data_IF_354702733436
#
_entry.id   IF_354702733436
#
_cell.length_a   1.000
_cell.length_b   1.000
_cell.length_c   1.000
_cell.angle_alpha   90.00
_cell.angle_beta   90.00
_cell.angle_gamma   90.00
#
_symmetry.space_group_name_H-M   'P 1'
#
loop_
_entity.id
_entity.type
_entity.pdbx_description
1 polymer ?
#
# COMPACT_ATOMS: atom_id res chain seq x y z
N UNK A 1 41.92 23.48 -30.83
CA UNK A 1 42.63 23.30 -29.76
C UNK A 1 41.12 24.29 -29.07
N UNK A 2 40.80 22.90 -28.13
CA UNK A 2 40.07 23.91 -26.88
C UNK A 2 38.71 24.65 -26.80
N UNK A 3 37.24 24.23 -26.78
CA UNK A 3 36.16 24.40 -26.29
C UNK A 3 36.73 25.48 -24.63
N UNK A 4 36.19 26.12 -24.15
CA UNK A 4 36.23 27.04 -22.95
C UNK A 4 34.46 26.75 -22.04
N UNK A 5 34.57 25.64 -21.37
CA UNK A 5 33.12 25.53 -20.48
C UNK A 5 33.40 27.02 -19.19
N UNK A 6 32.69 27.92 -19.19
CA UNK A 6 32.25 28.77 -18.03
C UNK A 6 31.22 27.95 -16.71
N UNK A 7 32.06 27.60 -15.64
CA UNK A 7 31.16 27.07 -14.54
C UNK A 7 30.80 28.63 -13.42
N UNK A 8 29.86 28.29 -13.08
CA UNK A 8 28.90 29.22 -12.11
C UNK A 8 29.04 27.97 -11.40
N UNK A 9 29.87 29.08 -10.12
CA UNK A 9 29.61 28.97 -8.93
C UNK A 9 28.66 29.22 -8.23
N UNK A 10 27.53 28.38 -7.31
CA UNK A 10 26.68 28.59 -6.87
C UNK A 10 26.62 28.45 -5.11
N UNK A 11 27.27 29.32 -4.70
CA UNK A 11 27.63 29.14 -3.27
C UNK A 11 26.72 29.59 -1.98
N UNK A 12 26.37 28.47 -1.51
CA UNK A 12 24.83 28.46 -0.81
C UNK A 12 25.47 28.84 0.58
N UNK A 13 24.99 30.14 1.34
CA UNK A 13 24.93 30.78 2.66
C UNK A 13 24.21 30.01 3.51
N UNK A 14 24.22 29.67 4.53
CA UNK A 14 23.51 28.94 5.49
C UNK A 14 23.14 30.05 6.23
N UNK A 15 22.33 30.52 6.87
CA UNK A 15 21.82 31.57 7.80
C UNK A 15 21.00 30.81 8.62
N UNK A 16 21.08 30.25 9.92
CA UNK A 16 20.60 30.06 10.58
C UNK A 16 19.61 30.63 11.50
N UNK A 17 18.51 30.75 11.34
CA UNK A 17 17.53 31.40 12.45
C UNK A 17 16.37 30.75 12.99
N UNK A 18 16.31 30.66 14.20
CA UNK A 18 15.03 30.25 14.73
C UNK A 18 13.67 29.58 13.90
N UNK A 19 13.16 28.69 14.12
CA UNK A 19 12.09 28.21 14.02
C UNK A 19 11.22 28.29 15.37
N UNK A 20 10.24 28.76 15.23
CA UNK A 20 9.04 28.92 16.48
C UNK A 20 8.40 27.96 16.18
N UNK A 21 8.44 26.58 17.13
CA UNK A 21 7.60 25.60 17.19
C UNK A 21 5.57 26.00 17.08
N UNK A 22 4.96 25.73 16.35
CA UNK A 22 3.36 26.07 16.64
C UNK A 22 2.96 24.75 17.52
N UNK A 23 1.85 25.13 18.30
CA UNK A 23 1.70 24.49 18.98
C UNK A 23 0.77 23.42 18.69
N UNK A 24 1.23 22.06 19.48
CA UNK A 24 0.68 20.74 19.40
C UNK A 24 -0.72 20.36 18.78
N UNK A 25 -1.64 20.75 18.04
CA UNK A 25 -2.95 20.56 18.66
C UNK A 25 -3.80 20.39 16.75
N UNK A 26 -2.82 20.10 15.88
CA UNK A 26 -3.52 19.82 14.90
C UNK A 26 -2.81 19.04 14.23
N UNK A 27 -1.92 17.89 14.38
CA UNK A 27 -1.38 16.89 13.29
C UNK A 27 -2.27 16.12 13.21
N UNK A 28 -2.64 15.75 11.97
CA UNK A 28 -3.31 14.85 11.33
C UNK A 28 -2.56 13.83 11.61
N UNK A 29 -3.63 12.42 12.20
CA UNK A 29 -3.52 11.19 12.80
C UNK A 29 -2.14 10.02 11.78
N UNK A 30 -2.57 10.56 10.66
CA UNK A 30 -1.31 9.74 9.63
C UNK A 30 -0.43 9.97 10.08
N UNK A 31 0.36 11.25 10.50
CA UNK A 31 1.15 12.07 11.17
C UNK A 31 2.06 11.24 11.79
N UNK A 32 1.42 11.29 13.13
CA UNK A 32 1.51 10.60 14.49
C UNK A 32 2.09 8.92 13.99
N UNK A 33 0.89 8.45 13.26
CA UNK A 33 1.34 6.84 13.10
C UNK A 33 2.36 6.60 12.51
N UNK A 34 3.03 7.75 11.30
CA UNK A 34 4.14 7.38 10.69
C UNK A 34 5.28 7.41 11.40
N UNK A 35 5.50 8.35 12.06
CA UNK A 35 6.55 8.99 13.13
C UNK A 35 6.95 7.86 13.73
N UNK A 36 5.68 7.17 14.77
CA UNK A 36 6.20 5.97 15.76
C UNK A 36 6.54 4.92 14.87
N UNK A 37 6.23 4.20 13.61
CA UNK A 37 6.37 3.22 13.31
C UNK A 37 7.71 3.31 12.42
N UNK A 38 8.38 4.43 11.86
CA UNK A 38 9.32 4.73 11.89
C UNK A 38 10.76 4.58 13.02
N UNK A 39 10.10 5.24 13.94
CA UNK A 39 10.65 4.76 15.37
C UNK A 39 11.05 3.48 15.36
N UNK A 40 9.84 2.90 15.56
CA UNK A 40 10.03 1.51 15.76
C UNK A 40 11.30 0.61 14.47
N UNK A 41 10.94 0.69 13.55
CA UNK A 41 12.12 0.81 12.03
C UNK A 41 13.95 1.14 12.51
N UNK A 42 13.66 2.33 12.96
CA UNK A 42 15.23 2.66 12.74
C UNK A 42 15.45 2.10 14.53
N UNK A 43 14.73 1.35 15.34
CA UNK A 43 15.20 1.00 16.94
C UNK A 43 15.10 -0.13 16.54
N UNK A 44 14.95 -1.20 15.68
CA UNK A 44 15.25 -3.19 15.75
C UNK A 44 16.88 -2.91 15.73
N UNK A 45 17.70 -2.69 16.62
CA UNK A 45 18.81 -3.38 16.14
C UNK A 45 18.63 -4.78 16.94
N UNK A 46 18.90 -6.01 16.16
CA UNK A 46 19.83 -7.09 16.89
C UNK A 46 20.17 -8.01 15.52
N UNK A 47 21.64 -8.39 15.60
CA UNK A 47 22.05 -9.69 15.18
C UNK A 47 22.11 -9.41 13.57
N UNK A 48 23.38 -9.06 12.79
CA UNK A 48 24.06 -9.66 11.36
C UNK A 48 23.78 -9.85 10.31
N UNK A 49 23.82 -8.88 9.70
CA UNK A 49 24.24 -9.28 8.00
C UNK A 49 23.06 -8.79 7.09
N UNK A 50 22.79 -8.03 6.61
CA UNK A 50 22.31 -7.32 5.25
C UNK A 50 21.15 -6.16 5.87
N UNK A 51 21.81 -5.01 5.43
CA UNK A 51 20.36 -3.91 5.25
C UNK A 51 20.63 -3.44 4.08
N UNK A 52 20.15 -3.32 2.60
CA UNK A 52 20.23 -2.11 1.67
C UNK A 52 19.15 -1.20 1.64
N UNK A 53 18.13 -1.26 2.27
CA UNK A 53 17.39 -0.24 3.30
C UNK A 53 18.05 0.51 4.54
N UNK A 54 19.12 1.94 3.88
CA UNK A 54 19.90 1.98 5.30
C UNK A 54 18.97 3.14 5.95
N UNK A 55 19.17 3.27 7.07
CA UNK A 55 18.49 3.79 7.96
C UNK A 55 18.57 5.47 7.59
N UNK A 56 19.73 5.78 6.90
CA UNK A 56 19.75 6.74 6.09
C UNK A 56 18.52 6.99 4.95
N UNK A 57 18.16 6.20 4.02
CA UNK A 57 17.18 5.94 2.98
C UNK A 57 15.78 6.23 3.57
N UNK A 58 15.51 5.25 4.65
CA UNK A 58 14.53 5.24 5.38
C UNK A 58 13.76 7.16 6.12
N UNK A 59 15.12 7.79 6.84
CA UNK A 59 15.36 8.95 7.04
C UNK A 59 14.89 10.26 5.59
N UNK A 60 15.34 9.87 4.59
CA UNK A 60 14.98 11.23 3.17
C UNK A 60 13.32 10.37 3.18
N UNK A 61 13.22 9.19 3.01
CA UNK A 61 11.25 8.67 2.76
C UNK A 61 10.70 9.57 4.29
N UNK A 62 10.95 9.88 5.23
CA UNK A 62 10.50 10.00 6.71
C UNK A 62 10.53 12.28 6.45
N UNK A 63 11.38 12.40 6.02
CA UNK A 63 11.44 14.10 5.32
C UNK A 63 11.01 14.37 4.38
N UNK A 64 10.34 13.47 3.39
CA UNK A 64 10.05 13.84 2.18
C UNK A 64 10.92 14.04 1.28
N UNK A 65 12.10 13.82 1.11
CA UNK A 65 13.06 14.05 0.18
C UNK A 65 13.21 13.12 -0.81
N UNK A 66 12.59 12.88 -1.72
CA UNK A 66 12.21 12.05 -2.99
C UNK A 66 13.18 12.34 -3.89
N UNK A 67 13.68 13.16 -4.23
CA UNK A 67 15.02 13.10 -5.08
C UNK A 67 16.02 12.21 -4.69
N UNK A 68 16.22 12.24 -3.03
CA UNK A 68 17.02 11.35 -2.35
C UNK A 68 17.20 9.80 -3.12
N UNK A 69 15.48 9.89 -2.56
CA UNK A 69 15.11 8.43 -2.54
C UNK A 69 15.04 8.01 -4.21
N UNK A 70 14.56 8.28 -4.91
CA UNK A 70 14.50 8.09 -6.57
C UNK A 70 16.02 8.22 -6.94
N UNK A 71 16.95 8.94 -6.82
CA UNK A 71 17.96 8.99 -6.91
C UNK A 71 18.99 7.54 -6.25
N UNK A 72 18.64 7.21 -5.36
CA UNK A 72 19.22 5.88 -4.76
C UNK A 72 18.54 4.55 -5.44
N UNK A 73 17.12 4.42 -5.52
CA UNK A 73 16.31 3.65 -6.48
C UNK A 73 16.84 3.13 -7.61
N UNK A 74 17.22 4.54 -8.44
CA UNK A 74 17.51 4.44 -9.70
C UNK A 74 19.20 4.05 -9.57
N UNK A 75 19.73 4.49 -9.15
CA UNK A 75 21.37 3.37 -8.78
C UNK A 75 21.56 2.47 -7.95
N UNK A 76 20.37 1.55 -7.55
CA UNK A 76 20.57 0.60 -6.73
C UNK A 76 18.79 0.15 -6.87
N UNK A 77 18.25 -0.58 -8.38
CA UNK A 77 16.97 -1.16 -7.91
C UNK A 77 16.88 -1.84 -6.92
N UNK A 78 17.41 -2.77 -6.65
CA UNK A 78 17.60 -3.75 -5.29
C UNK A 78 16.70 -3.45 -4.41
N UNK A 79 17.07 -1.94 -4.01
CA UNK A 79 16.69 -1.73 -3.20
C UNK A 79 15.14 -1.71 -2.64
N UNK A 80 14.34 -1.48 -4.05
CA UNK A 80 12.69 -1.71 -3.85
C UNK A 80 12.61 -2.87 -4.53
N UNK A 81 12.95 -4.09 -4.46
CA UNK A 81 12.65 -5.29 -4.08
C UNK A 81 12.90 -5.84 -2.81
N UNK A 82 13.93 -5.47 -1.77
CA UNK A 82 13.81 -5.47 -0.46
C UNK A 82 12.55 -5.14 0.27
N UNK A 83 12.63 -6.04 1.33
CA UNK A 83 11.76 -6.22 2.49
C UNK A 83 12.30 -6.27 3.50
N UNK A 84 11.95 -5.25 4.49
CA UNK A 84 12.50 -5.71 6.23
C UNK A 84 11.92 -7.31 6.65
N UNK A 85 12.42 -7.66 7.73
CA UNK A 85 11.88 -8.48 9.49
C UNK A 85 10.43 -8.04 9.32
N UNK A 86 9.66 -7.25 8.93
CA UNK A 86 8.13 -6.78 8.96
C UNK A 86 7.39 -7.07 8.43
N UNK A 87 8.24 -7.43 7.28
CA UNK A 87 7.66 -7.55 5.32
C UNK A 87 7.19 -6.93 4.87
N UNK A 88 7.96 -5.06 5.09
CA UNK A 88 7.61 -3.91 4.38
C UNK A 88 8.78 -3.82 3.73
N UNK A 89 8.35 -2.96 2.43
CA UNK A 89 9.24 -2.55 1.52
C UNK A 89 9.37 -1.38 1.55
N UNK A 90 10.16 -0.45 1.00
CA UNK A 90 10.73 1.02 0.34
C UNK A 90 9.16 1.37 -0.02
N UNK A 91 8.85 0.88 -1.12
CA UNK A 91 7.06 1.47 -1.09
C UNK A 91 6.13 1.12 -0.15
N UNK A 92 6.52 0.59 0.32
CA UNK A 92 5.49 0.13 1.41
C UNK A 92 5.50 2.11 2.68
N UNK A 93 6.93 1.92 3.40
CA UNK A 93 7.41 3.24 3.50
C UNK A 93 6.95 4.35 2.88
N UNK A 94 7.60 4.89 1.60
CA UNK A 94 6.45 5.70 0.67
C UNK A 94 5.50 5.83 1.20
N UNK A 95 4.83 5.12 0.70
CA UNK A 95 3.09 4.75 0.60
C UNK A 95 2.30 5.64 2.17
N UNK A 96 2.99 5.22 3.23
CA UNK A 96 2.89 5.84 4.17
C UNK A 96 2.94 7.20 4.59
N UNK A 97 3.51 8.00 3.54
CA UNK A 97 3.95 9.48 4.10
C UNK A 97 3.18 10.32 3.44
N UNK A 98 2.56 10.87 4.65
CA UNK A 98 1.12 11.76 3.99
C UNK A 98 1.18 13.10 3.05
N UNK A 99 2.38 13.09 2.23
CA UNK A 99 2.50 13.88 1.29
C UNK A 99 3.15 13.33 -0.04
N UNK A 100 3.04 12.25 -0.13
CA UNK A 100 3.59 11.41 -1.20
C UNK A 100 2.94 12.12 -2.32
N UNK A 101 3.63 12.01 -3.58
CA UNK A 101 3.10 13.11 -4.80
C UNK A 101 3.15 11.90 -5.75
N UNK A 102 2.13 12.05 -6.41
CA UNK A 102 1.86 10.99 -7.64
C UNK A 102 2.79 10.61 -8.32
N UNK A 103 3.43 11.82 -8.69
CA UNK A 103 4.87 11.57 -10.41
C UNK A 103 5.83 11.16 -9.35
N UNK A 104 5.84 10.53 -8.07
CA UNK A 104 7.08 9.85 -7.53
C UNK A 104 7.04 8.58 -7.58
N UNK A 105 5.47 8.35 -7.32
CA UNK A 105 5.29 6.88 -7.16
C UNK A 105 5.56 6.23 -8.91
N UNK A 106 4.84 7.12 -10.03
CA UNK A 106 5.14 6.72 -11.09
C UNK A 106 6.87 6.80 -11.52
N UNK A 107 7.31 7.38 -11.06
CA UNK A 107 8.89 7.42 -11.32
C UNK A 107 9.92 6.31 -10.38
N UNK A 108 9.35 6.11 -9.32
CA UNK A 108 10.02 4.86 -8.70
C UNK A 108 9.23 3.50 -9.38
N UNK A 109 7.98 3.49 -9.86
CA UNK A 109 7.92 2.35 -10.46
C UNK A 109 8.38 1.73 -11.61
N UNK A 110 8.82 3.64 -12.58
CA UNK A 110 9.29 2.89 -13.82
C UNK A 110 10.76 2.73 -13.09
N UNK A 111 11.54 2.97 -12.20
CA UNK A 111 12.78 3.11 -11.82
C UNK A 111 13.21 0.93 -11.43
N UNK A 112 11.83 0.53 -10.73
CA UNK A 112 11.78 -0.69 -10.27
C UNK A 112 10.55 -1.84 -10.49
N UNK A 113 11.00 -2.07 -12.01
CA UNK A 113 9.43 -2.83 -12.32
C UNK A 113 10.12 -4.16 -11.75
N UNK A 114 8.72 -4.30 -10.81
CA UNK A 114 8.90 -5.42 -9.64
C UNK A 114 8.33 -5.16 -8.09
N UNK A 115 8.50 -3.91 -8.19
CA UNK A 115 7.95 -2.99 -6.67
C UNK A 115 6.78 -3.41 -6.41
N UNK A 116 5.65 -3.70 -7.04
CA UNK A 116 4.16 -4.04 -6.82
C UNK A 116 3.95 -5.25 -6.14
N UNK A 117 4.59 -5.95 -7.11
CA UNK A 117 4.61 -7.60 -6.47
C UNK A 117 5.71 -8.00 -5.41
N UNK A 118 6.76 -6.98 -4.91
CA UNK A 118 7.49 -6.47 -3.46
C UNK A 118 6.66 -5.90 -2.43
N UNK A 119 5.74 -5.14 -2.98
CA UNK A 119 4.18 -4.15 -2.04
C UNK A 119 3.29 -6.01 -2.01
N UNK A 120 3.05 -6.54 -2.44
CA UNK A 120 2.23 -7.46 -2.59
C UNK A 120 2.85 -8.68 -1.84
N UNK A 121 4.35 -9.16 -1.83
CA UNK A 121 4.48 -9.96 -0.64
C UNK A 121 4.98 -9.61 0.39
N UNK A 122 5.07 -8.47 0.84
CA UNK A 122 4.61 -7.74 2.16
C UNK A 122 3.78 -7.72 2.97
N UNK A 123 3.56 -8.10 4.60
CA UNK A 123 2.16 -7.92 5.15
C UNK A 123 1.14 -6.89 4.42
N UNK A 124 1.17 -6.25 3.42
CA UNK A 124 -0.07 -5.01 3.17
C UNK A 124 -1.40 -5.35 3.82
N UNK A 125 -2.07 -4.52 4.65
CA UNK A 125 -3.31 -4.14 4.23
C UNK A 125 -3.82 -2.77 5.29
N UNK A 126 -3.33 -3.15 6.03
CA UNK A 126 -3.10 -1.67 7.33
C UNK A 126 -2.68 -0.33 6.59
N UNK A 127 -1.70 -0.21 5.84
CA UNK A 127 -0.72 1.12 5.74
C UNK A 127 -0.85 1.74 4.57
N UNK A 128 -0.90 0.92 3.60
CA UNK A 128 -1.68 1.35 2.21
C UNK A 128 -2.86 1.89 2.00
N UNK A 129 -3.91 1.63 2.50
CA UNK A 129 -4.80 2.15 2.89
C UNK A 129 -4.65 3.29 3.81
N UNK A 130 -3.98 4.08 3.96
CA UNK A 130 -3.99 5.35 4.43
C UNK A 130 -2.94 6.28 3.62
N UNK A 131 -3.25 5.76 2.14
CA UNK A 131 -2.74 7.15 0.84
C UNK A 131 -3.50 7.42 0.95
N UNK A 132 -3.31 8.33 -0.13
CA UNK A 132 -4.51 9.61 -1.03
C UNK A 132 -5.02 8.59 -2.13
N UNK A 133 -6.48 9.02 -2.37
CA UNK A 133 -7.29 8.40 -3.58
C UNK A 133 -6.25 8.58 -4.63
N UNK A 134 -5.12 9.12 -4.85
CA UNK A 134 -4.61 9.90 -6.20
C UNK A 134 -3.66 8.73 -6.00
N UNK A 135 -2.63 8.40 -5.36
CA UNK A 135 -1.34 7.54 -5.07
C UNK A 135 -2.25 5.99 -5.42
N UNK A 136 -3.26 6.06 -4.65
CA UNK A 136 -4.04 4.66 -4.33
C UNK A 136 -4.85 4.22 -6.03
N UNK A 137 -4.76 5.19 -6.86
CA UNK A 137 -5.22 5.10 -8.41
C UNK A 137 -3.97 4.84 -9.14
N UNK A 138 -3.03 5.92 -8.89
CA UNK A 138 -1.58 5.22 -9.24
C UNK A 138 -1.16 4.06 -9.59
N UNK A 139 -1.00 3.18 -7.90
CA UNK A 139 -0.87 1.71 -7.75
C UNK A 139 -1.78 0.79 -8.49
N UNK A 140 -2.98 1.15 -8.35
CA UNK A 140 -3.95 0.03 -8.85
C UNK A 140 -3.53 0.34 -10.53
N UNK A 141 -3.42 1.29 -11.06
CA UNK A 141 -2.79 1.52 -12.48
C UNK A 141 -1.51 0.49 -12.94
N UNK A 142 -0.28 0.62 -11.99
CA UNK A 142 0.24 -0.02 -12.33
C UNK A 142 -0.28 -1.58 -11.77
N UNK A 143 -1.17 -2.13 -11.51
CA UNK A 143 -1.63 -3.60 -11.22
C UNK A 143 -1.45 -4.09 -9.63
N UNK A 144 -1.47 -3.34 -8.24
CA UNK A 144 -1.87 -3.24 -7.12
C UNK A 144 -3.33 -3.38 -7.41
N UNK A 145 -3.62 -4.69 -6.65
CA UNK A 145 -4.93 -5.35 -6.31
C UNK A 145 -5.92 -3.93 -6.20
N UNK A 146 -6.64 -4.02 -7.21
CA UNK A 146 -7.97 -2.55 -6.95
C UNK A 146 -9.24 -3.07 -5.20
N UNK A 147 -8.42 -4.48 -4.45
CA UNK A 147 -9.28 -4.89 -3.71
C UNK A 147 -8.51 -4.67 -2.53
N UNK A 148 -7.61 -4.57 -2.63
CA UNK A 148 -6.74 -3.91 -1.32
C UNK A 148 -6.68 -2.01 -1.12
N UNK A 149 -7.53 -1.87 -2.62
CA UNK A 149 -7.26 -0.14 -2.54
C UNK A 149 -8.59 0.35 -1.95
N UNK A 150 -9.95 -0.05 -2.33
CA UNK A 150 -10.99 0.56 -2.51
C UNK A 150 -12.39 0.24 -2.07
N UNK A 151 -12.23 -0.39 -0.76
CA UNK A 151 -13.10 -1.07 -0.05
C UNK A 151 -13.00 0.08 1.19
N UNK A 152 -13.69 0.70 1.29
CA UNK A 152 -13.76 1.21 2.97
C UNK A 152 -13.68 -0.02 3.76
N UNK A 153 -12.62 1.02 4.76
CA UNK A 153 -12.54 -0.45 5.58
C UNK A 153 -13.93 0.36 6.10
N UNK A 154 -15.45 -0.70 6.71
CA UNK A 154 -16.11 -1.17 6.77
C UNK A 154 -15.42 -2.02 8.01
N UNK A 155 -15.43 -2.69 9.01
CA UNK A 155 -15.40 -3.80 9.95
C UNK A 155 -15.96 -4.52 9.08
N UNK A 156 -15.80 -5.77 8.66
CA UNK A 156 -16.29 -7.27 8.22
C UNK A 156 -17.73 -7.14 8.48
N UNK A 157 -18.36 -6.47 6.72
CA UNK A 157 -19.35 -6.71 6.67
C UNK A 157 -20.57 -7.44 7.50
N UNK A 158 -20.76 -6.78 8.89
CA UNK A 158 -21.67 -7.74 8.99
C UNK A 158 -22.74 -8.99 8.37
N UNK A 159 -22.65 -9.81 8.77
CA UNK A 159 -23.25 -11.03 7.62
C UNK A 159 -24.34 -10.70 7.99
N UNK A 160 -25.50 -11.03 7.15
CA UNK A 160 -26.81 -10.41 6.63
C UNK A 160 -27.60 -12.16 6.89
N UNK A 161 -28.79 -12.29 7.82
CA UNK A 161 -29.55 -13.25 8.16
C UNK A 161 -30.79 -12.95 6.96
N UNK A 162 -30.33 -13.07 5.86
CA UNK A 162 -31.71 -13.12 4.79
C UNK A 162 -31.89 -14.98 4.83
N UNK A 163 -33.34 -14.79 4.52
CA UNK A 163 -34.27 -15.93 4.31
C UNK A 163 -34.06 -16.38 3.14
N UNK A 164 -33.26 -15.63 1.99
CA UNK A 164 -33.15 -15.81 0.76
C UNK A 164 -31.91 -15.81 0.09
N UNK A 165 -30.84 -16.71 -0.72
CA UNK A 165 -29.93 -15.99 -1.32
C UNK A 165 -29.89 -14.55 -2.19
N UNK A 166 -29.14 -13.91 -1.75
CA UNK A 166 -28.96 -12.51 -2.48
C UNK A 166 -28.48 -12.82 -4.12
N UNK A 167 -28.21 -13.63 -4.48
CA UNK A 167 -28.29 -13.48 -5.68
C UNK A 167 -29.65 -14.53 -6.86
N UNK A 168 -29.67 -15.61 -6.32
CA UNK A 168 -30.59 -16.40 -7.25
C UNK A 168 -31.96 -16.05 -6.00
N UNK A 169 -31.97 -15.76 -5.13
CA UNK A 169 -33.42 -15.62 -4.01
C UNK A 169 -34.25 -16.78 -3.57
N UNK A 170 -33.06 -17.67 -4.13
CA UNK A 170 -33.84 -19.30 -3.42
C UNK A 170 -33.96 -19.15 -2.14
N UNK A 171 -35.22 -19.53 -1.53
CA UNK A 171 -35.11 -20.18 0.20
C UNK A 171 -34.04 -20.91 0.49
N UNK A 172 -33.14 -20.28 1.47
CA UNK A 172 -33.04 -21.13 2.37
C UNK A 172 -33.77 -22.36 3.79
N UNK A 173 -32.99 -23.61 3.30
CA UNK A 173 -33.59 -25.07 3.87
C UNK A 173 -32.69 -25.88 4.80
N UNK A 174 -33.27 -26.60 5.45
CA UNK A 174 -31.90 -27.65 5.39
C UNK A 174 -30.97 -28.21 4.78
N UNK A 175 -31.61 -28.10 3.42
CA UNK A 175 -31.28 -28.87 2.10
C UNK A 175 -30.12 -27.79 1.34
N UNK A 176 -30.70 -27.07 1.04
CA UNK A 176 -30.41 -25.45 1.01
C UNK A 176 -29.56 -24.75 2.22
N UNK A 177 -28.63 -24.83 2.64
CA UNK A 177 -27.68 -24.12 3.68
C UNK A 177 -27.52 -22.78 3.46
N UNK A 178 -27.52 -21.96 4.77
CA UNK A 178 -26.50 -20.55 4.19
C UNK A 178 -25.60 -20.19 4.13
N UNK A 179 -24.71 -19.37 3.50
CA UNK A 179 -23.19 -19.00 3.54
C UNK A 179 -23.03 -17.71 3.67
N UNK A 180 -22.04 -17.01 4.13
CA UNK A 180 -21.85 -15.78 4.29
C UNK A 180 -20.91 -15.52 2.74
N UNK A 181 -20.47 -14.55 2.35
CA UNK A 181 -19.83 -13.46 1.40
C UNK A 181 -18.90 -12.94 2.62
N UNK A 182 -17.52 -13.27 2.41
CA UNK A 182 -16.93 -12.63 3.60
C UNK A 182 -16.07 -11.17 3.63
N UNK A 183 -16.60 -10.71 2.08
CA UNK A 183 -16.05 -9.32 1.37
C UNK A 183 -17.66 -8.84 1.67
N UNK A 184 -18.37 -9.04 1.28
CA UNK A 184 -20.02 -7.94 1.30
C UNK A 184 -20.79 -8.34 2.04
N UNK A 185 -20.73 -9.36 3.04
CA UNK A 185 -21.78 -10.26 4.28
C UNK A 185 -22.80 -10.47 3.44
N UNK A 186 -23.28 -10.65 2.36
CA UNK A 186 -24.76 -10.91 2.19
C UNK A 186 -24.93 -12.60 1.72
N UNK A 187 -25.96 -13.25 2.22
CA UNK A 187 -26.27 -14.58 2.90
C UNK A 187 -26.46 -15.20 1.20
N UNK A 188 -25.68 -15.94 1.10
CA UNK A 188 -25.67 -16.56 -0.44
C UNK A 188 -25.74 -18.13 -0.26
N UNK A 189 -26.18 -18.85 -0.96
CA UNK A 189 -26.64 -20.80 -1.36
C UNK A 189 -24.78 -21.00 -1.88
N UNK A 190 -24.55 -22.62 -2.13
CA UNK A 190 -23.69 -23.19 -1.92
C UNK A 190 -23.08 -22.54 -3.52
N UNK A 191 -23.86 -22.46 -4.39
CA UNK A 191 -23.81 -22.51 -5.87
C UNK A 191 -23.43 -21.27 -6.49
N UNK A 192 -23.59 -20.16 -5.78
CA UNK A 192 -23.44 -18.69 -5.70
C UNK A 192 -22.28 -18.09 -4.69
N UNK A 193 -21.30 -19.59 -4.18
CA UNK A 193 -20.30 -18.95 -3.26
C UNK A 193 -19.36 -20.03 -3.47
N UNK A 194 -18.92 -20.57 -4.75
CA UNK A 194 -18.04 -21.52 -4.61
C UNK A 194 -16.52 -21.00 -4.79
N UNK A 195 -16.26 -19.59 -5.15
CA UNK A 195 -14.96 -19.08 -5.36
C UNK A 195 -14.37 -18.65 -3.89
N UNK A 196 -13.25 -18.40 -3.67
CA UNK A 196 -12.31 -17.82 -2.67
C UNK A 196 -12.19 -16.70 -3.28
N UNK A 197 -11.73 -15.58 -2.75
CA UNK A 197 -11.23 -14.12 -2.50
C UNK A 197 -10.52 -13.76 -1.50
N UNK A 198 -9.65 -12.64 -1.80
CA UNK A 198 -9.12 -11.91 -0.84
C UNK A 198 -9.93 -11.00 0.61
N UNK A 199 -10.02 -10.72 1.58
CA UNK A 199 -10.55 -10.07 2.36
C UNK A 199 -9.88 -9.61 3.05
N UNK A 200 -10.57 -7.94 3.62
CA UNK A 200 -10.02 -7.59 4.67
C UNK A 200 -9.62 -7.92 5.65
N UNK A 201 -8.90 -7.91 6.46
CA UNK A 201 -8.74 -8.82 8.08
C UNK A 201 -8.18 -9.96 7.93
N UNK A 202 -7.57 -10.79 7.03
CA UNK A 202 -7.47 -11.99 6.60
C UNK A 202 -5.78 -11.41 6.22
N UNK A 203 -4.79 -12.00 6.33
CA UNK A 203 -3.34 -12.54 5.96
C UNK A 203 -3.68 -12.43 4.06
N UNK A 204 -2.89 -11.48 3.48
CA UNK A 204 -2.73 -11.41 2.29
C UNK A 204 -3.02 -13.21 1.65
N UNK A 205 -2.62 -14.05 2.16
CA UNK A 205 -2.69 -15.40 1.85
C UNK A 205 -3.79 -15.93 2.21
N UNK A 206 -4.30 -14.91 2.74
CA UNK A 206 -6.34 -16.33 3.28
C UNK A 206 -7.10 -15.90 2.24
N UNK A 207 -7.23 -16.64 1.54
CA UNK A 207 -8.42 -16.56 0.59
C UNK A 207 -9.77 -17.08 1.62
N UNK A 208 -10.63 -16.57 1.44
CA UNK A 208 -11.81 -16.52 2.36
C UNK A 208 -13.45 -16.76 0.87
N UNK A 209 -14.03 -17.40 1.75
CA UNK A 209 -14.95 -17.62 0.49
C UNK A 209 -15.76 -16.41 0.23
N UNK A 210 -15.99 -15.94 -1.14
CA UNK A 210 -16.67 -14.78 -1.47
C UNK A 210 -18.12 -15.46 -2.63
N UNK A 211 -18.95 -14.48 -2.91
CA UNK A 211 -20.08 -15.00 -3.82
C UNK A 211 -19.56 -14.33 -5.01
N UNK A 212 -20.47 -14.43 -5.88
CA UNK A 212 -19.94 -14.69 -7.81
C UNK A 212 -19.67 -13.36 -8.04
N UNK A 213 -20.66 -12.45 -7.52
CA UNK A 213 -20.88 -11.15 -7.96
C UNK A 213 -19.15 -10.02 -7.26
N UNK A 214 -19.08 -10.73 -6.26
CA UNK A 214 -17.38 -10.44 -5.74
C UNK A 214 -16.77 -10.86 -6.63
N UNK A 215 -16.78 -12.13 -6.95
CA UNK A 215 -15.83 -12.88 -7.85
C UNK A 215 -15.36 -12.31 -9.03
N UNK A 216 -16.50 -11.84 -9.77
CA UNK A 216 -16.67 -10.82 -10.46
C UNK A 216 -16.07 -9.74 -11.10
N UNK A 217 -16.38 -8.71 -10.09
CA UNK A 217 -15.71 -7.50 -9.20
C UNK A 217 -14.38 -7.80 -9.47
N UNK A 218 -13.36 -8.27 -8.84
CA UNK A 218 -12.23 -9.09 -8.50
C UNK A 218 -11.69 -9.45 -9.64
N UNK A 219 -12.16 -10.05 -10.93
CA UNK A 219 -11.69 -10.26 -12.14
C UNK A 219 -11.57 -9.01 -13.47
N UNK A 220 -12.82 -7.79 -13.14
CA UNK A 220 -12.84 -7.03 -13.89
C UNK A 220 -12.16 -5.93 -13.60
N UNK A 221 -11.01 -5.70 -12.04
CA UNK A 221 -10.42 -5.13 -11.44
C UNK A 221 -9.11 -5.35 -12.10
N UNK A 222 -8.63 -7.05 -12.97
CA UNK A 222 -7.72 -7.52 -12.86
C UNK A 222 -7.79 -7.01 -14.71
N UNK A 223 -8.27 -6.81 -15.31
CA UNK A 223 -8.77 -6.43 -16.40
C UNK A 223 -8.27 -5.23 -16.97
N UNK A 224 -8.69 -4.53 -16.35
CA UNK A 224 -8.59 -2.78 -16.49
C UNK A 224 -7.59 -2.43 -16.26
N UNK A 225 -6.30 -2.94 -16.09
CA UNK A 225 -4.79 -2.89 -15.58
C UNK A 225 -3.77 -3.24 -17.06
N UNK A 226 -4.61 -3.69 -17.85
CA UNK A 226 -3.38 -4.28 -19.26
C UNK A 226 -4.37 -3.61 -20.52
N UNK A 227 -5.13 -2.98 -20.54
CA UNK A 227 -4.99 -1.99 -21.80
C UNK A 227 -4.57 -0.67 -21.90
#
# INVERSE_FOLDING_TARGET
>A
MQLTWHETAVTAKTSLTAFEFPLLHTIPKRSVTFRLMLALALSSSSSHAWWSLSATLLTDVSAGRWEVVLAAVQTSPRLGHEVDEHGMSLLHYMCMHPALPVDVVYSYLKAVPGAIETLHRGKALRHVTQCSDEVLAALAAAGYPHCAVRHPVTLPSRWKEKPMCGLCFTAFSIVNRRHHCRRCGESVCSTHSKHKGHVLGGGLHDLARICDRCHAQDNMTNQLGHN
#
